data_IF_138590734056
#
_entry.id   IF_138590734056
#
_cell.length_a   1.000
_cell.length_b   1.000
_cell.length_c   1.000
_cell.angle_alpha   90.00
_cell.angle_beta   90.00
_cell.angle_gamma   90.00
#
_symmetry.space_group_name_H-M   'P 1'
#
loop_
_entity.id
_entity.type
_entity.pdbx_description
1 polymer ?
#
# COMPACT_ATOMS: atom_id res chain seq x y z
N UNK A 1 7.86 -6.01 -5.80
CA UNK A 1 7.47 -4.92 -5.45
C UNK A 1 5.79 -4.85 -4.68
N UNK A 2 5.17 -5.70 -5.12
CA UNK A 2 3.56 -5.67 -4.61
C UNK A 2 3.57 -5.16 -2.92
N UNK A 3 4.00 -6.45 -2.45
CA UNK A 3 4.15 -6.24 -1.26
C UNK A 3 4.66 -5.25 -0.37
N UNK A 4 5.74 -4.59 -0.76
CA UNK A 4 6.46 -3.04 -0.10
C UNK A 4 5.59 -2.52 -0.57
N UNK A 5 3.90 -2.35 -1.22
CA UNK A 5 3.25 -1.03 -1.74
C UNK A 5 2.37 -1.53 -1.43
N UNK A 6 1.91 -2.73 -0.85
CA UNK A 6 0.53 -3.27 0.13
C UNK A 6 1.00 -2.76 1.41
N UNK A 7 2.02 -2.55 2.07
CA UNK A 7 2.35 -2.32 3.18
C UNK A 7 2.68 -0.93 3.41
N UNK A 8 2.79 0.26 2.23
CA UNK A 8 2.70 1.32 1.89
C UNK A 8 1.47 1.64 2.10
N UNK A 9 0.50 1.09 1.35
CA UNK A 9 -0.84 1.52 1.39
C UNK A 9 -1.58 1.56 2.69
N UNK A 10 -0.93 0.46 3.47
CA UNK A 10 -2.32 -0.03 5.03
C UNK A 10 -1.37 0.22 6.17
N UNK A 11 -0.19 0.07 6.41
CA UNK A 11 0.34 0.37 7.76
C UNK A 11 1.60 1.52 7.80
N UNK A 12 2.91 1.59 6.67
CA UNK A 12 3.88 2.18 7.19
C UNK A 12 3.83 4.13 7.03
N UNK A 13 2.75 3.97 8.59
CA UNK A 13 3.75 5.34 9.21
C UNK A 13 4.44 6.10 9.26
N UNK A 14 5.04 7.40 9.19
CA UNK A 14 6.07 7.68 10.58
C UNK A 14 6.04 8.75 10.95
N UNK A 15 5.52 8.65 12.08
CA UNK A 15 4.77 10.27 13.03
C UNK A 15 6.14 10.76 13.70
N UNK A 16 6.18 11.90 14.06
CA UNK A 16 7.05 12.85 14.74
C UNK A 16 6.31 13.60 15.58
N UNK A 17 6.83 13.26 17.10
CA UNK A 17 6.55 13.87 18.08
C UNK A 17 8.02 14.76 18.80
N UNK A 18 7.74 15.83 19.62
CA UNK A 18 8.78 16.68 20.20
C UNK A 18 10.36 16.30 19.27
N UNK A 19 9.89 16.55 18.22
CA UNK A 19 11.38 17.11 17.34
C UNK A 19 11.81 15.49 16.99
N UNK A 20 11.43 13.52 17.57
CA UNK A 20 11.48 13.10 17.24
C UNK A 20 10.92 12.00 16.47
N UNK A 21 11.50 11.32 15.64
CA UNK A 21 10.31 10.22 15.22
C UNK A 21 9.73 9.16 16.51
N UNK A 22 8.65 8.68 16.54
CA UNK A 22 7.96 8.03 17.21
C UNK A 22 8.19 6.42 16.99
N UNK A 23 8.73 5.82 16.01
CA UNK A 23 8.50 4.54 15.51
C UNK A 23 9.85 4.10 15.49
N UNK A 24 10.78 3.24 16.42
CA UNK A 24 12.10 2.74 16.50
C UNK A 24 12.49 1.74 15.89
N UNK A 25 10.76 0.65 15.55
CA UNK A 25 11.58 -1.19 14.89
C UNK A 25 10.39 -1.48 13.83
N UNK A 26 10.02 -3.17 13.80
CA UNK A 26 9.05 -3.60 12.91
C UNK A 26 7.73 -3.63 13.90
N UNK A 27 7.98 -3.82 15.41
CA UNK A 27 6.81 -3.82 16.31
C UNK A 27 6.13 -2.44 16.31
N UNK A 28 6.28 -1.53 16.36
CA UNK A 28 5.79 0.40 16.34
C UNK A 28 6.18 1.09 14.67
N UNK A 29 6.28 0.41 14.19
CA UNK A 29 6.49 0.50 12.70
C UNK A 29 5.95 -0.81 11.88
N UNK A 30 4.45 -0.72 11.55
CA UNK A 30 3.85 -2.12 11.00
C UNK A 30 4.36 -2.48 9.55
N UNK A 31 4.51 -3.54 9.49
CA UNK A 31 4.65 -3.65 7.92
C UNK A 31 3.69 -5.25 7.43
N UNK A 32 3.80 -5.77 6.30
CA UNK A 32 2.88 -6.85 5.97
C UNK A 32 3.68 -7.84 6.39
N UNK A 33 2.84 -8.75 6.84
CA UNK A 33 3.25 -10.01 7.68
C UNK A 33 2.81 -10.86 6.30
N UNK A 34 2.87 -12.75 6.63
CA UNK A 34 2.48 -13.17 6.18
C UNK A 34 1.45 -13.27 5.44
N UNK A 35 0.75 -13.61 7.01
CA UNK A 35 -0.72 -13.97 7.11
C UNK A 35 -1.78 -12.84 6.33
N UNK A 36 -1.49 -11.69 6.28
CA UNK A 36 -1.72 -10.45 5.77
C UNK A 36 -1.77 -10.47 4.18
N UNK A 37 -0.85 -10.75 3.82
CA UNK A 37 -0.33 -10.76 2.52
C UNK A 37 -1.29 -11.46 1.67
N UNK A 38 -1.86 -10.71 0.80
CA UNK A 38 -3.06 -10.84 -0.58
C UNK A 38 -2.25 -12.06 -1.45
N UNK A 39 -3.03 -12.92 -1.72
CA UNK A 39 -2.35 -13.38 -3.42
C UNK A 39 -2.20 -12.78 -4.46
N UNK A 40 -0.81 -12.90 -4.98
CA UNK A 40 -0.45 -11.64 -6.11
C UNK A 40 0.17 -13.06 -7.19
N UNK A 41 -1.08 -12.56 -7.81
CA UNK A 41 -0.80 -12.79 -10.03
C UNK A 41 0.20 -11.89 -10.64
N UNK A 42 1.13 -12.22 -11.14
CA UNK A 42 1.79 -11.74 -12.20
C UNK A 42 2.10 -12.77 -13.83
N UNK A 43 1.83 -11.35 -14.53
CA UNK A 43 1.76 -11.53 -15.99
C UNK A 43 2.90 -10.88 -16.82
N UNK A 44 3.51 -11.40 -17.98
CA UNK A 44 4.28 -11.03 -18.95
C UNK A 44 3.90 -10.33 -19.63
N UNK A 45 3.51 -9.17 -20.38
CA UNK A 45 3.12 -8.65 -21.52
C UNK A 45 4.33 -8.79 -22.61
N UNK A 46 4.61 -9.54 -23.76
CA UNK A 46 5.65 -9.63 -24.86
C UNK A 46 5.29 -8.24 -25.57
N UNK A 47 6.21 -7.53 -25.71
CA UNK A 47 6.20 -6.58 -26.58
C UNK A 47 7.67 -6.32 -27.01
N UNK A 48 7.50 -5.43 -28.69
CA UNK A 48 9.07 -5.20 -29.48
C UNK A 48 9.56 -3.82 -28.43
N UNK A 49 8.57 -3.45 -27.64
CA UNK A 49 9.91 -2.31 -27.18
C UNK A 49 11.37 -2.25 -26.08
N UNK A 50 11.89 -1.41 -26.00
CA UNK A 50 13.13 -1.90 -25.53
C UNK A 50 13.21 -2.16 -24.22
N UNK A 51 13.82 -2.55 -24.07
CA UNK A 51 13.63 -3.16 -21.94
C UNK A 51 13.73 -2.05 -21.27
N UNK A 52 12.78 -1.66 -20.98
CA UNK A 52 12.91 -1.05 -18.99
C UNK A 52 12.93 -1.94 -17.54
N UNK A 53 13.10 -0.89 -17.06
CA UNK A 53 13.41 -1.39 -15.43
C UNK A 53 12.79 -2.07 -15.12
N UNK A 54 12.20 -3.10 -14.39
CA UNK A 54 10.87 -4.00 -13.92
C UNK A 54 10.84 -3.83 -11.89
N UNK A 55 11.60 -3.17 -11.76
CA UNK A 55 12.03 -3.12 -10.15
C UNK A 55 11.09 -1.90 -9.32
N UNK A 56 10.58 -1.19 -10.09
CA UNK A 56 9.64 0.28 -9.65
C UNK A 56 8.51 0.30 -10.11
N UNK A 57 8.37 0.08 -11.22
CA UNK A 57 7.06 0.16 -11.79
C UNK A 57 5.47 -0.13 -11.06
N UNK A 58 5.49 -1.55 -10.26
CA UNK A 58 4.92 -2.43 -9.61
C UNK A 58 4.35 -1.44 -8.73
N UNK A 59 5.51 -0.27 -8.09
CA UNK A 59 5.09 0.09 -6.96
C UNK A 59 3.91 1.15 -6.57
N UNK A 60 3.62 2.29 -7.62
CA UNK A 60 2.73 3.38 -7.75
C UNK A 60 1.28 2.81 -7.91
N UNK A 61 0.46 1.70 -8.65
CA UNK A 61 -0.58 1.40 -9.03
C UNK A 61 -1.11 1.15 -7.95
N UNK A 62 -0.83 0.37 -6.88
CA UNK A 62 -1.60 -0.48 -6.06
C UNK A 62 -2.14 0.28 -4.78
N UNK A 63 -1.69 1.73 -4.00
CA UNK A 63 -2.54 1.78 -3.63
C UNK A 63 -3.47 2.76 -4.18
N UNK A 64 -3.78 3.35 -5.35
CA UNK A 64 -5.39 3.86 -6.30
C UNK A 64 -5.97 3.01 -6.73
N UNK A 65 -5.15 1.29 -6.60
CA UNK A 65 -6.17 0.35 -7.16
C UNK A 65 -6.79 0.10 -5.41
N UNK A 66 -6.18 -0.44 -4.60
CA UNK A 66 -6.75 -0.67 -3.53
C UNK A 66 -8.10 0.75 -2.74
N UNK A 67 -7.63 1.86 -3.17
CA UNK A 67 -8.00 2.68 -2.71
C UNK A 67 -9.41 2.73 -3.60
N UNK A 68 -9.65 2.41 -5.31
CA UNK A 68 -10.60 2.28 -6.02
C UNK A 68 -11.55 0.97 -5.91
N UNK A 69 -11.11 0.16 -5.30
CA UNK A 69 -11.48 -1.05 -4.63
C UNK A 69 -12.59 -0.77 -3.38
N UNK A 70 -11.50 -0.17 -2.46
CA UNK A 70 -12.65 0.66 -1.37
C UNK A 70 -13.78 1.65 -1.35
N UNK A 71 -13.87 1.98 -2.40
CA UNK A 71 -14.77 3.09 -3.11
C UNK A 71 -15.57 2.39 -3.92
N UNK A 72 -15.62 1.11 -4.41
CA UNK A 72 -16.48 0.47 -4.74
C UNK A 72 -17.30 -0.39 -3.82
N UNK A 73 -16.75 -1.00 -2.51
CA UNK A 73 -17.24 -1.84 -1.59
C UNK A 73 -18.21 -0.91 -0.83
N UNK A 74 -17.56 0.44 -0.11
CA UNK A 74 -18.13 1.31 0.52
C UNK A 74 -18.61 2.44 0.18
N UNK A 75 -18.68 2.94 -0.72
CA UNK A 75 -18.87 4.36 -1.44
C UNK A 75 -17.82 5.18 -0.72
N UNK A 76 -16.66 4.88 0.13
CA UNK A 76 -16.01 6.36 0.72
C UNK A 76 -14.91 6.19 -0.28
N UNK A 77 -14.41 7.47 -0.24
CA UNK A 77 -13.64 7.93 -0.96
C UNK A 77 -12.28 8.25 -0.28
N UNK A 78 -10.96 7.34 -0.27
CA UNK A 78 -9.55 7.30 0.65
C UNK A 78 -8.80 8.26 0.29
N UNK A 79 -8.37 9.37 0.41
CA UNK A 79 -7.35 9.96 -0.52
C UNK A 79 -5.83 10.28 0.65
N UNK A 80 -5.76 9.66 1.68
CA UNK A 80 -5.04 9.85 2.76
C UNK A 80 -4.28 8.41 2.60
N UNK A 81 -3.11 8.39 2.90
CA UNK A 81 -2.31 7.23 3.16
C UNK A 81 -1.80 7.32 4.36
N UNK A 82 -1.57 6.40 5.46
CA UNK A 82 -1.80 4.46 5.06
C UNK A 82 -4.09 4.70 4.50
N UNK A 83 -4.37 4.10 3.55
CA UNK A 83 -5.75 4.40 3.74
C UNK A 83 -6.30 4.05 5.04
N UNK A 84 -7.06 4.27 5.71
CA UNK A 84 -7.84 4.07 6.77
C UNK A 84 -9.47 4.44 6.14
N UNK A 85 -10.10 2.92 7.05
CA UNK A 85 -12.22 3.48 6.77
C UNK A 85 -12.12 4.16 7.96
N UNK A 86 -12.95 5.33 7.53
CA UNK A 86 -13.22 6.30 9.27
C UNK A 86 -14.89 5.07 9.55
N UNK A 87 -14.70 4.78 11.16
CA UNK A 87 -15.96 4.11 11.39
C UNK A 87 -17.15 4.56 10.43
N UNK A 88 -17.80 3.77 10.16
CA UNK A 88 -19.53 3.47 9.53
C UNK A 88 -20.20 4.02 10.96
N UNK A 89 -21.07 4.95 10.52
CA UNK A 89 -21.95 5.21 11.88
C UNK A 89 -23.19 4.24 11.19
N UNK A 90 -23.11 3.07 12.02
CA UNK A 90 -24.39 2.65 11.94
C UNK A 90 -25.89 3.05 12.38
#
# INVERSE_FOLDING_TARGET
MSLFSWSAALYQQITRANGRIQQDNFPDYEMVRLASAPAIHVEFLHTDAPLGGLGEPGVPPIAPAVANAVFALSGQRLRELPLKLSETQA
#
